data_IF_554264039686
#
_entry.id   IF_554264039686
#
_cell.length_a   1.000
_cell.length_b   1.000
_cell.length_c   1.000
_cell.angle_alpha   90.00
_cell.angle_beta   90.00
_cell.angle_gamma   90.00
#
_symmetry.space_group_name_H-M   'P 1'
#
loop_
_entity.id
_entity.type
_entity.pdbx_description
1 polymer ?
#
# COMPACT_ATOMS: atom_id res chain seq x y z
N UNK A 1 4.29 -23.28 2.45
CA UNK A 1 3.18 -24.04 1.78
C UNK A 1 2.17 -23.05 3.05
N UNK A 2 1.14 -22.27 2.39
CA UNK A 2 -0.07 -21.65 3.59
C UNK A 2 -0.42 -23.39 4.55
N UNK A 3 -1.12 -23.19 5.24
CA UNK A 3 -0.97 -24.50 6.17
C UNK A 3 -2.73 -25.10 5.88
N UNK A 4 -3.51 -24.17 5.00
CA UNK A 4 -4.95 -23.86 4.87
C UNK A 4 -5.59 -24.54 3.80
N UNK A 5 -4.24 -24.35 2.55
CA UNK A 5 -5.09 -24.62 1.27
C UNK A 5 -5.11 -23.38 0.32
N UNK A 6 -4.59 -22.18 1.65
CA UNK A 6 -4.82 -20.72 0.74
C UNK A 6 -3.22 -20.61 -0.18
N UNK A 7 -3.02 -19.76 -1.47
CA UNK A 7 -1.96 -19.13 -1.92
C UNK A 7 -1.12 -18.68 -1.21
N UNK A 8 -1.57 -17.71 -0.57
CA UNK A 8 -1.09 -17.32 0.37
C UNK A 8 -1.53 -17.28 2.32
N UNK A 9 -1.41 -16.96 3.00
CA UNK A 9 -1.98 -16.96 4.32
C UNK A 9 -2.30 -15.12 4.16
N UNK A 10 -3.96 -15.44 5.16
CA UNK A 10 -4.73 -14.11 5.32
C UNK A 10 -3.70 -13.49 6.09
N UNK A 11 -3.09 -13.49 6.94
CA UNK A 11 -2.22 -13.08 8.09
C UNK A 11 -1.13 -12.07 7.56
N UNK A 12 -0.18 -12.70 6.05
CA UNK A 12 0.76 -11.97 5.68
C UNK A 12 0.30 -11.36 4.37
N UNK A 13 -0.71 -11.69 3.65
CA UNK A 13 -1.97 -10.81 2.96
C UNK A 13 -2.02 -9.15 3.61
N UNK A 14 -2.22 -9.11 4.90
CA UNK A 14 -2.69 -8.15 5.69
C UNK A 14 -1.57 -7.15 5.85
N UNK A 15 -0.35 -7.73 6.37
CA UNK A 15 0.83 -7.39 6.74
C UNK A 15 1.41 -6.52 5.47
N UNK A 16 1.34 -7.34 4.15
CA UNK A 16 2.10 -6.46 3.08
C UNK A 16 1.22 -5.48 3.24
N UNK A 17 -0.39 -5.77 2.98
CA UNK A 17 -0.93 -4.14 2.88
C UNK A 17 -0.45 -3.25 4.25
N UNK A 18 -0.47 -3.45 5.22
CA UNK A 18 -0.05 -2.44 6.69
C UNK A 18 1.63 -1.77 5.80
N UNK A 19 2.60 -2.99 5.44
CA UNK A 19 3.73 -2.32 4.85
C UNK A 19 3.72 -1.23 3.78
N UNK A 20 2.62 -1.54 3.08
CA UNK A 20 2.60 -0.54 1.78
C UNK A 20 2.00 0.88 2.32
N UNK A 21 1.19 0.46 3.22
CA UNK A 21 0.40 1.85 4.24
C UNK A 21 1.76 2.41 4.95
N UNK A 22 2.41 1.72 5.33
CA UNK A 22 3.39 2.42 6.42
C UNK A 22 4.41 3.31 5.15
N UNK A 23 4.84 2.68 4.07
CA UNK A 23 5.32 3.28 3.13
C UNK A 23 4.75 4.98 2.67
N UNK A 24 4.06 4.93 2.16
CA UNK A 24 2.75 5.71 1.66
C UNK A 24 2.97 6.70 3.08
N UNK A 25 2.81 6.71 4.58
CA UNK A 25 2.61 7.27 5.16
C UNK A 25 4.18 8.40 5.27
N UNK A 26 5.30 7.25 5.38
CA UNK A 26 6.04 8.11 5.07
C UNK A 26 6.85 8.67 3.83
N UNK A 27 6.29 8.72 2.79
CA UNK A 27 6.38 9.26 1.87
C UNK A 27 5.78 10.64 1.54
N UNK A 28 4.23 10.71 2.27
CA UNK A 28 3.36 11.94 2.33
C UNK A 28 3.95 13.20 3.29
N UNK A 29 5.32 12.93 4.34
CA UNK A 29 6.32 13.62 4.92
C UNK A 29 7.12 14.22 4.05
N UNK A 30 7.16 13.52 2.82
CA UNK A 30 8.20 14.38 2.48
C UNK A 30 7.98 15.68 1.21
N UNK A 31 8.34 16.52 1.56
CA UNK A 31 7.74 18.13 1.11
C UNK A 31 9.17 18.45 0.30
N UNK A 32 8.75 18.09 -1.40
CA UNK A 32 9.79 18.97 -2.35
C UNK A 32 9.31 19.93 -2.32
N UNK A 33 8.69 20.54 -2.06
CA UNK A 33 8.76 22.16 -2.14
C UNK A 33 9.39 22.69 -1.36
N UNK A 34 9.17 22.05 -0.12
CA UNK A 34 10.57 22.48 0.73
C UNK A 34 12.03 22.38 0.75
N UNK A 35 12.16 21.50 -0.36
CA UNK A 35 13.37 21.34 -0.87
C UNK A 35 13.85 21.91 -1.53
N UNK A 36 12.81 22.50 -2.48
CA UNK A 36 13.08 24.45 -3.29
C UNK A 36 13.43 25.58 -2.89
N UNK A 37 13.27 25.42 -1.05
CA UNK A 37 13.50 26.48 -0.44
C UNK A 37 15.30 26.36 -0.74
N UNK A 38 15.85 27.45 -1.00
CA UNK A 38 17.23 27.58 -1.37
C UNK A 38 17.66 27.79 -2.64
N UNK A 39 16.74 27.37 -3.90
CA UNK A 39 17.54 26.87 -5.40
C UNK A 39 17.99 28.51 -6.01
N UNK A 40 17.60 29.65 -5.54
CA UNK A 40 17.80 30.59 -5.91
C UNK A 40 19.75 30.67 -5.58
N UNK A 41 20.43 30.42 -4.25
CA UNK A 41 21.60 30.16 -3.45
C UNK A 41 22.58 29.53 -4.35
N UNK A 42 22.30 28.55 -6.10
CA UNK A 42 22.87 28.34 -6.73
C UNK A 42 23.27 29.20 -7.99
N UNK A 43 22.74 31.15 -8.01
CA UNK A 43 23.02 31.95 -8.59
C UNK A 43 23.28 31.26 -10.37
N UNK A 44 22.45 30.35 -10.32
CA UNK A 44 22.52 29.82 -12.15
C UNK A 44 21.05 29.28 -12.52
N UNK A 45 20.21 30.68 -12.98
CA UNK A 45 18.76 30.32 -13.33
C UNK A 45 18.65 28.60 -14.31
N UNK A 46 19.21 28.39 -15.24
CA UNK A 46 19.80 26.84 -15.78
C UNK A 46 19.16 25.85 -14.93
N UNK A 47 20.50 25.66 -13.69
CA UNK A 47 20.36 25.06 -12.42
C UNK A 47 19.50 24.88 -11.57
N UNK A 48 19.09 26.09 -11.30
CA UNK A 48 18.27 26.54 -10.35
C UNK A 48 16.25 25.96 -10.98
N UNK A 49 15.93 25.93 -12.53
CA UNK A 49 14.88 25.52 -13.29
C UNK A 49 14.87 23.74 -13.59
N UNK A 50 16.36 23.42 -13.53
CA UNK A 50 16.72 22.00 -13.31
C UNK A 50 15.70 21.08 -11.99
N UNK A 51 16.70 21.68 -10.98
CA UNK A 51 16.89 21.26 -9.57
C UNK A 51 14.59 21.71 -9.22
N UNK A 52 14.00 22.84 -9.50
CA UNK A 52 12.46 23.13 -9.07
C UNK A 52 12.06 21.86 -10.35
N UNK A 53 12.14 21.64 -11.53
CA UNK A 53 11.38 20.52 -12.20
C UNK A 53 11.69 19.26 -11.70
N UNK A 54 12.49 18.89 -11.21
CA UNK A 54 12.85 17.45 -10.62
C UNK A 54 12.01 17.59 -8.97
N UNK A 55 11.65 18.23 -8.47
CA UNK A 55 11.32 18.81 -7.33
C UNK A 55 9.31 17.96 -7.55
N UNK A 56 8.92 19.23 -8.81
CA UNK A 56 8.04 18.95 -9.36
C UNK A 56 7.33 17.61 -10.25
N UNK A 57 8.40 17.13 -10.82
CA UNK A 57 8.25 15.73 -11.09
C UNK A 57 8.18 14.67 -10.07
N UNK A 58 8.40 14.63 -8.80
CA UNK A 58 8.50 13.95 -7.83
C UNK A 58 7.65 13.80 -7.30
N UNK A 59 7.06 15.12 -6.68
CA UNK A 59 5.38 15.90 -6.30
C UNK A 59 4.34 14.77 -6.97
N UNK A 60 4.71 14.87 -8.60
CA UNK A 60 3.52 13.89 -8.90
C UNK A 60 3.85 12.45 -9.12
N UNK A 61 5.18 12.30 -9.05
CA UNK A 61 5.25 10.80 -9.06
C UNK A 61 4.82 9.84 -7.83
N UNK A 62 4.92 10.69 -6.70
CA UNK A 62 5.00 9.96 -5.08
C UNK A 62 2.83 9.70 -5.41
N UNK A 63 2.72 10.85 -5.65
CA UNK A 63 0.71 11.21 -5.84
C UNK A 63 0.31 9.93 -7.07
N UNK A 64 1.11 9.93 -7.97
CA UNK A 64 0.47 8.28 -8.97
C UNK A 64 0.76 7.36 -8.44
N UNK A 65 2.24 6.99 -7.61
CA UNK A 65 2.33 5.56 -6.86
C UNK A 65 1.69 5.72 -5.65
N UNK A 66 1.10 6.95 -4.87
CA UNK A 66 0.42 6.60 -3.87
C UNK A 66 -0.84 6.07 -3.71
N UNK A 67 -1.60 6.10 -5.20
CA UNK A 67 -2.79 5.69 -5.35
C UNK A 67 -2.46 4.85 -5.67
N UNK A 68 -1.82 4.01 -6.67
CA UNK A 68 -1.60 2.92 -7.31
C UNK A 68 -1.35 2.01 -5.87
N UNK A 69 -0.91 2.40 -4.93
CA UNK A 69 -0.45 1.44 -3.56
C UNK A 69 -1.55 1.41 -3.00
N UNK A 70 -2.29 2.04 -2.67
CA UNK A 70 -3.59 2.29 -2.12
C UNK A 70 -4.59 1.41 -2.46
N UNK A 71 -4.61 1.19 -3.80
CA UNK A 71 -5.37 0.12 -4.59
C UNK A 71 -5.12 -1.09 -4.40
N UNK A 72 -3.48 -1.14 -4.51
CA UNK A 72 -3.03 -2.66 -3.93
C UNK A 72 -3.08 -2.78 -2.50
N UNK A 73 -3.12 -2.60 -1.79
CA UNK A 73 -2.92 -2.24 -0.30
C UNK A 73 -4.60 -2.83 -0.14
N UNK A 74 -5.82 -2.29 -0.58
CA UNK A 74 -6.97 -2.67 -0.58
C UNK A 74 -7.69 -3.83 -1.17
N UNK A 75 -6.45 -3.78 -2.45
CA UNK A 75 -6.75 -5.49 -2.96
C UNK A 75 -6.24 -6.47 -2.23
N UNK A 76 -5.35 -6.36 -1.72
CA UNK A 76 -4.58 -7.51 -0.71
C UNK A 76 -5.61 -7.88 0.97
N UNK A 77 -6.23 -6.70 1.30
CA UNK A 77 -7.01 -6.85 2.15
C UNK A 77 -8.30 -7.46 1.53
N UNK A 78 -8.87 -7.17 0.75
CA UNK A 78 -9.95 -7.70 -0.41
C UNK A 78 -9.80 -9.57 -0.02
N UNK A 79 -8.69 -9.95 -0.44
CA UNK A 79 -8.24 -11.24 -0.70
C UNK A 79 -7.97 -11.99 0.23
N UNK A 80 -7.69 -11.48 1.51
CA UNK A 80 -7.36 -11.88 2.92
C UNK A 80 -8.65 -12.42 3.59
N UNK A 81 -10.00 -11.14 3.34
CA UNK A 81 -11.16 -11.37 4.00
C UNK A 81 -12.32 -12.27 2.75
N UNK A 82 -11.88 -12.47 1.56
CA UNK A 82 -12.51 -13.31 0.77
C UNK A 82 -11.72 -14.46 1.27
N UNK A 83 -10.80 -15.30 1.14
CA UNK A 83 -10.29 -16.17 2.35
C UNK A 83 -10.59 -17.04 3.44
N UNK A 84 -10.73 -15.74 4.45
CA UNK A 84 -11.54 -15.77 5.36
C UNK A 84 -12.95 -16.52 5.09
N UNK A 85 -13.67 -16.36 4.82
CA UNK A 85 -14.85 -16.27 4.28
C UNK A 85 -15.19 -17.53 3.73
N UNK A 86 -14.36 -17.94 2.77
CA UNK A 86 -14.30 -19.38 1.91
C UNK A 86 -14.15 -20.22 2.97
N UNK A 87 -13.19 -19.66 4.04
CA UNK A 87 -12.68 -21.25 5.27
C UNK A 87 -13.81 -21.28 5.90
N UNK A 88 -14.64 -19.92 6.76
CA UNK A 88 -15.43 -20.05 7.27
C UNK A 88 -16.93 -20.76 6.81
N UNK A 89 -17.00 -21.08 5.51
CA UNK A 89 -18.16 -21.42 4.77
C UNK A 89 -17.96 -23.28 4.78
N UNK A 90 -16.38 -23.22 4.34
CA UNK A 90 -16.27 -24.87 4.61
C UNK A 90 -15.86 -25.42 6.27
N UNK A 91 -16.05 -24.71 7.05
CA UNK A 91 -16.08 -24.85 7.94
C UNK A 91 -17.61 -25.09 8.66
N UNK A 92 -18.54 -24.57 8.18
CA UNK A 92 -19.55 -24.66 8.50
C UNK A 92 -20.25 -25.89 7.72
N UNK A 93 -19.95 -25.94 6.46
CA UNK A 93 -20.35 -27.57 5.54
C UNK A 93 -19.88 -28.63 6.01
N UNK A 94 -18.67 -28.70 6.91
CA UNK A 94 -18.28 -29.93 7.74
C UNK A 94 -18.45 -30.25 8.83
N UNK A 95 -18.80 -29.08 9.49
CA UNK A 95 -19.80 -29.40 10.83
C UNK A 95 -21.05 -29.20 10.94
N UNK A 96 -22.23 -30.02 10.61
CA UNK A 96 -23.48 -29.83 10.29
C UNK A 96 -23.88 -29.50 12.11
N UNK A 97 -25.10 -28.62 12.17
CA UNK A 97 -25.28 -28.03 13.68
C UNK A 97 -25.41 -29.90 14.46
N UNK A 98 -25.42 -30.01 15.52
CA UNK A 98 -25.42 -30.96 16.36
C UNK A 98 -27.04 -30.73 16.39
N UNK A 99 -27.95 -31.19 15.81
CA UNK A 99 -29.66 -31.09 16.60
C UNK A 99 -29.55 -32.19 17.61
N UNK A 100 -29.26 -31.39 18.62
CA UNK A 100 -29.45 -31.64 20.32
C UNK A 100 -30.90 -32.88 19.88
N UNK A 101 -30.43 -33.82 20.87
CA UNK A 101 -31.10 -34.96 21.13
C UNK A 101 -31.39 -34.70 22.63
#
# INVERSE_FOLDING_TARGET
>A
MSMDGFRADPEELRGGASDIQKCLNSARGADFGALNRGVEEFGNLIVSGKFEKFCDTWDVAIGVLGERSTDLADELKRTADSYERSDAEAERLVSPPHAGR
#
